data_IF_365149934597
#
_entry.id   IF_365149934597
#
_cell.length_a   1.000
_cell.length_b   1.000
_cell.length_c   1.000
_cell.angle_alpha   90.00
_cell.angle_beta   90.00
_cell.angle_gamma   90.00
#
_symmetry.space_group_name_H-M   'P 1'
#
loop_
_entity.id
_entity.type
_entity.pdbx_description
1 polymer ?
#
# COMPACT_ATOMS: atom_id res chain seq x y z
N UNK A 1 6.18 13.24 2.71
CA UNK A 1 5.52 12.43 2.16
C UNK A 1 5.67 11.61 1.02
N UNK A 2 4.77 10.47 0.93
CA UNK A 2 3.85 9.74 1.58
C UNK A 2 3.49 8.58 2.28
N UNK A 3 2.72 8.37 2.97
CA UNK A 3 2.57 7.60 4.01
C UNK A 3 1.26 6.28 3.12
N UNK A 4 2.54 5.12 3.10
CA UNK A 4 1.50 4.09 2.85
C UNK A 4 0.78 3.14 4.05
N UNK A 5 -0.40 2.97 3.97
CA UNK A 5 -0.90 1.79 4.57
C UNK A 5 -1.72 0.74 3.97
N UNK A 6 -1.10 -0.16 4.47
CA UNK A 6 -1.03 -1.54 3.67
C UNK A 6 -2.01 -2.37 4.57
N UNK A 7 -3.16 -3.05 4.46
CA UNK A 7 -3.94 -3.27 5.26
C UNK A 7 -4.33 -4.97 4.51
N UNK A 8 -3.86 -6.13 5.34
CA UNK A 8 -4.12 -7.43 4.78
C UNK A 8 -4.69 -8.17 5.77
N UNK A 9 -5.34 -9.39 4.89
CA UNK A 9 -6.25 -10.34 5.65
C UNK A 9 -5.29 -11.38 6.00
N UNK A 10 -5.66 -11.81 7.27
CA UNK A 10 -4.58 -12.74 8.38
C UNK A 10 -4.56 -13.77 8.12
N UNK A 11 -5.64 -14.72 7.42
CA UNK A 11 -5.79 -15.69 6.57
C UNK A 11 -4.67 -16.12 5.00
N UNK A 12 -3.57 -15.23 4.76
CA UNK A 12 -2.77 -15.57 3.91
C UNK A 12 -1.85 -16.26 4.58
N UNK A 13 -1.38 -17.69 4.30
CA UNK A 13 -0.10 -18.46 4.96
C UNK A 13 1.32 -17.97 4.27
N UNK A 14 1.95 -17.70 5.50
CA UNK A 14 3.52 -17.25 4.60
C UNK A 14 3.57 -15.89 4.15
N UNK A 15 2.68 -15.09 4.99
CA UNK A 15 2.47 -13.55 4.68
C UNK A 15 4.24 -13.16 5.08
N UNK A 16 4.65 -12.01 4.58
CA UNK A 16 5.67 -11.25 4.79
C UNK A 16 5.98 -9.67 4.43
N UNK A 17 4.47 -8.90 5.19
CA UNK A 17 4.80 -8.02 5.17
C UNK A 17 5.53 -7.34 5.18
N UNK A 18 6.93 -7.32 5.27
CA UNK A 18 7.85 -6.71 5.96
C UNK A 18 8.65 -6.79 4.08
N UNK A 19 8.52 -8.08 3.47
CA UNK A 19 8.93 -7.44 2.48
C UNK A 19 8.08 -6.81 1.17
N UNK A 20 7.18 -7.22 1.60
CA UNK A 20 5.84 -6.05 0.72
C UNK A 20 6.11 -5.08 0.75
N UNK A 21 6.23 -4.42 1.87
CA UNK A 21 6.63 -2.90 2.92
C UNK A 21 7.81 -2.21 1.49
N UNK A 22 8.64 -3.21 1.74
CA UNK A 22 10.09 -3.02 1.07
C UNK A 22 9.68 -2.91 -0.49
N UNK A 23 8.52 -3.50 -0.92
CA UNK A 23 8.54 -3.87 -2.71
C UNK A 23 7.81 -2.12 -2.96
N UNK A 24 6.49 -2.23 -2.18
CA UNK A 24 6.01 -1.12 -2.45
C UNK A 24 6.94 0.48 -1.95
N UNK A 25 6.99 0.62 -1.22
CA UNK A 25 8.36 1.72 -0.80
C UNK A 25 9.11 1.84 -2.42
N UNK A 26 9.92 1.08 -2.56
CA UNK A 26 10.85 1.06 -4.19
C UNK A 26 10.23 1.64 -5.06
N UNK A 27 8.80 1.07 -5.48
CA UNK A 27 7.45 1.62 -6.41
C UNK A 27 7.15 2.97 -5.89
N UNK A 28 7.06 3.13 -5.03
CA UNK A 28 6.97 4.88 -4.79
C UNK A 28 7.92 5.42 -5.18
N UNK A 29 8.95 5.12 -4.58
CA UNK A 29 10.79 5.65 -5.01
C UNK A 29 10.30 5.90 -6.30
N UNK A 30 10.53 4.55 -7.50
CA UNK A 30 10.46 4.69 -8.76
C UNK A 30 9.82 5.48 -9.33
N UNK A 31 8.56 6.26 -8.69
CA UNK A 31 7.58 7.38 -9.83
C UNK A 31 8.61 8.65 -9.34
N UNK A 32 9.06 8.84 -8.83
CA UNK A 32 10.28 10.15 -8.87
C UNK A 32 9.37 11.33 -8.29
N UNK A 33 8.07 10.85 -7.41
CA UNK A 33 7.45 12.18 -6.85
C UNK A 33 8.17 12.24 -5.38
N UNK A 34 9.01 11.91 -4.69
CA UNK A 34 9.21 11.73 -3.60
C UNK A 34 10.81 11.66 -2.96
N UNK A 35 10.91 11.62 -2.48
CA UNK A 35 12.37 11.69 -1.71
C UNK A 35 13.11 10.28 -0.66
N UNK A 36 13.63 9.51 -0.75
CA UNK A 36 13.52 8.15 0.05
C UNK A 36 13.00 8.40 1.41
N UNK A 37 13.51 9.32 1.92
CA UNK A 37 13.46 9.24 3.59
C UNK A 37 12.55 9.48 3.80
N UNK A 38 11.18 10.22 2.62
CA UNK A 38 10.02 10.81 3.27
C UNK A 38 8.60 9.51 2.99
N UNK A 39 9.20 8.48 2.04
CA UNK A 39 8.29 7.21 1.87
C UNK A 39 8.04 6.49 3.10
N UNK A 40 7.36 6.44 3.78
CA UNK A 40 7.23 6.21 5.30
C UNK A 40 6.06 4.58 4.56
N UNK A 41 5.87 3.57 5.03
CA UNK A 41 4.74 2.60 5.16
C UNK A 41 4.70 1.61 6.15
N UNK A 42 3.79 0.80 6.43
CA UNK A 42 3.23 0.32 7.35
C UNK A 42 2.08 -0.79 7.23
N UNK A 43 2.02 -1.81 8.17
CA UNK A 43 1.12 -2.96 7.72
C UNK A 43 0.30 -3.40 8.59
N UNK A 44 -0.83 -3.54 8.50
CA UNK A 44 -2.07 -4.17 9.61
C UNK A 44 -2.50 -5.46 9.24
N UNK A 45 -2.62 -6.22 10.14
CA UNK A 45 -3.40 -7.63 9.29
C UNK A 45 -4.91 -7.05 9.91
N UNK A 46 -5.78 -7.77 9.05
CA UNK A 46 -7.16 -7.51 9.63
C UNK A 46 -7.32 -8.93 9.69
N UNK A 47 -7.89 -9.31 11.66
CA UNK A 47 -8.04 -10.56 11.62
C UNK A 47 -9.73 -10.98 11.53
N UNK A 48 -10.72 -9.71 11.41
CA UNK A 48 -11.79 -9.57 11.13
C UNK A 48 -11.63 -9.02 9.93
N UNK A 49 -12.74 -9.93 9.06
CA UNK A 49 -13.25 -9.23 7.69
C UNK A 49 -14.02 -10.63 7.24
N UNK A 50 -14.38 -9.98 6.12
CA UNK A 50 -15.72 -10.77 5.05
C UNK A 50 -15.62 -10.08 3.62
N UNK A 51 -15.37 -11.01 3.16
CA UNK A 51 -15.36 -10.73 1.14
C UNK A 51 -16.46 -11.46 0.88
N UNK A 52 -17.13 -10.37 0.25
CA UNK A 52 -18.55 -10.98 -0.41
C UNK A 52 -19.61 -12.01 1.28
N UNK A 53 -20.48 -12.91 0.38
CA UNK A 53 -21.31 -13.54 1.52
C UNK A 53 -21.11 -15.26 1.20
N UNK A 54 -20.22 -15.70 0.29
CA UNK A 54 -20.16 -16.85 0.00
C UNK A 54 -18.98 -17.31 0.99
N UNK A 55 -18.76 -18.38 1.12
CA UNK A 55 -18.05 -19.24 1.96
C UNK A 55 -16.88 -19.86 1.32
N UNK A 56 -16.09 -19.03 0.41
CA UNK A 56 -14.96 -19.49 -0.44
C UNK A 56 -13.25 -19.04 0.11
N UNK A 57 -12.31 -19.33 -0.66
CA UNK A 57 -11.32 -18.92 -0.14
C UNK A 57 -11.11 -17.98 -0.61
N UNK A 58 -10.81 -16.91 0.06
CA UNK A 58 -10.80 -15.66 -0.50
C UNK A 58 -9.88 -14.60 0.46
N UNK A 59 -8.32 -13.86 -0.02
CA UNK A 59 -8.03 -12.95 0.88
C UNK A 59 -7.65 -11.37 0.04
N UNK A 60 -7.48 -10.04 0.95
CA UNK A 60 -7.22 -9.30 0.05
C UNK A 60 -5.87 -8.78 0.78
N UNK A 61 -5.01 -7.30 0.17
CA UNK A 61 -4.56 -6.26 0.35
C UNK A 61 -5.07 -5.34 0.05
N UNK A 62 -5.07 -4.49 0.70
CA UNK A 62 -5.26 -2.95 0.16
C UNK A 62 -4.08 -2.21 0.71
N UNK A 63 -3.97 -1.07 -0.15
CA UNK A 63 -2.33 -0.01 0.29
C UNK A 63 -3.36 1.25 -0.31
N UNK A 64 -3.35 2.03 1.00
CA UNK A 64 -3.72 3.47 0.88
C UNK A 64 -2.51 4.27 0.70
N UNK A 65 -2.18 4.77 -0.01
CA UNK A 65 -1.55 5.59 0.11
C UNK A 65 -1.68 7.69 -0.25
N UNK A 66 -1.70 7.68 1.31
CA UNK A 66 -1.47 9.18 1.48
C UNK A 66 -0.97 10.64 1.46
N UNK A 67 -0.95 11.52 0.15
CA UNK A 67 0.21 12.30 -0.27
C UNK A 67 -0.48 13.41 -0.08
N UNK A 68 0.23 14.19 -0.18
CA UNK A 68 -0.02 15.84 -0.37
C UNK A 68 -0.81 16.21 -1.62
N UNK A 69 -1.69 16.74 -1.15
CA UNK A 69 -2.46 17.76 -2.71
C UNK A 69 -1.15 18.93 -3.23
N UNK A 70 -2.05 17.97 -4.65
CA UNK A 70 -1.27 19.23 -5.63
C UNK A 70 -0.90 18.32 -6.75
N UNK A 71 -0.54 17.48 -6.76
CA UNK A 71 -0.12 15.91 -7.60
C UNK A 71 -1.51 15.70 -8.73
N UNK A 72 -1.34 15.92 -9.96
CA UNK A 72 -2.36 15.67 -10.96
C UNK A 72 -2.71 14.11 -10.91
N UNK A 73 -4.07 13.74 -11.44
CA UNK A 73 -4.74 12.31 -11.24
C UNK A 73 -3.69 11.12 -12.75
N UNK A 74 -2.82 12.13 -13.28
CA UNK A 74 -1.95 11.04 -14.15
C UNK A 74 -0.90 10.73 -13.08
N UNK A 75 -0.50 11.50 -12.49
CA UNK A 75 0.69 11.38 -11.42
C UNK A 75 0.08 10.62 -10.45
N UNK A 76 -1.16 10.65 -9.69
CA UNK A 76 -1.77 9.50 -8.66
C UNK A 76 -1.87 8.52 -9.51
N UNK A 77 -2.60 8.39 -10.30
CA UNK A 77 -2.69 7.18 -11.40
C UNK A 77 -1.25 6.38 -11.80
N UNK A 78 -0.28 6.76 -11.88
CA UNK A 78 1.11 6.23 -12.54
C UNK A 78 1.49 5.14 -11.02
N UNK A 79 1.61 6.43 -9.50
CA UNK A 79 1.36 6.08 -8.45
C UNK A 79 1.10 4.64 -8.16
N UNK A 80 -0.44 4.51 -8.45
CA UNK A 80 -1.20 3.45 -8.08
C UNK A 80 -0.71 2.14 -9.01
N UNK A 81 -0.26 2.55 -10.27
CA UNK A 81 -0.44 1.46 -10.93
C UNK A 81 1.31 0.69 -10.37
N UNK A 82 2.47 1.82 -9.67
CA UNK A 82 3.58 1.49 -9.66
C UNK A 82 3.59 0.30 -8.98
N UNK A 83 2.77 0.93 -7.37
CA UNK A 83 2.79 0.02 -6.59
C UNK A 83 1.75 -1.02 -6.63
N UNK A 84 0.84 -1.48 -7.51
CA UNK A 84 0.19 -2.37 -7.56
C UNK A 84 0.72 -3.01 -8.38
N UNK A 85 1.59 -3.16 -9.00
CA UNK A 85 2.09 -4.08 -9.63
C UNK A 85 3.51 -4.68 -9.02
N UNK A 86 4.31 -4.00 -7.99
CA UNK A 86 5.03 -4.24 -6.97
C UNK A 86 4.72 -5.12 -6.46
N UNK A 87 3.89 -5.21 -5.97
CA UNK A 87 2.53 -6.11 -4.78
C UNK A 87 2.22 -6.94 -5.27
N UNK A 88 1.63 -6.95 -6.26
CA UNK A 88 1.34 -8.05 -7.07
C UNK A 88 3.05 -9.41 -7.42
N UNK A 89 3.96 -8.57 -7.44
CA UNK A 89 4.95 -9.35 -7.74
C UNK A 89 5.18 -9.76 -6.50
N UNK A 90 5.29 -9.51 -5.48
CA UNK A 90 5.74 -9.34 -4.24
C UNK A 90 5.26 -10.71 -3.25
N UNK A 91 3.92 -10.33 -3.78
CA UNK A 91 2.91 -11.58 -2.69
C UNK A 91 2.52 -12.86 -3.47
N UNK A 92 2.58 -13.81 -2.92
CA UNK A 92 2.23 -15.72 -3.35
C UNK A 92 0.59 -15.44 -3.24
N UNK A 93 -0.30 -15.92 -3.60
CA UNK A 93 -1.39 -16.17 -3.53
C UNK A 93 -1.32 -17.50 -3.43
N UNK A 94 -2.01 -18.03 -1.95
CA UNK A 94 -2.13 -19.55 -1.60
C UNK A 94 -3.01 -20.28 -2.63
N UNK A 95 -2.16 -21.23 -2.48
CA UNK A 95 -2.92 -22.16 -3.86
C UNK A 95 -4.73 -22.65 -3.54
N UNK A 96 -5.50 -22.30 -4.35
CA UNK A 96 -7.26 -22.33 -4.32
C UNK A 96 -7.80 -21.10 -3.29
N UNK A 97 -6.78 -20.25 -3.26
CA UNK A 97 -7.32 -18.44 -2.80
C UNK A 97 -7.60 -17.95 -3.84
N UNK A 98 -8.38 -17.25 -3.77
CA UNK A 98 -8.83 -15.55 -4.97
C UNK A 98 -7.97 -14.65 -4.06
N UNK A 99 -7.13 -14.17 -4.31
CA UNK A 99 -6.86 -13.11 -4.00
C UNK A 99 -6.91 -11.29 -4.65
N UNK A 100 -7.18 -10.97 -3.97
CA UNK A 100 -7.60 -9.41 -4.28
C UNK A 100 -6.40 -8.39 -3.80
N UNK A 101 -5.92 -7.76 -4.60
CA UNK A 101 -5.09 -6.55 -4.46
C UNK A 101 -5.57 -5.20 -5.33
N UNK A 102 -5.36 -4.52 -4.32
CA UNK A 102 -5.97 -2.78 -4.77
C UNK A 102 -4.82 -1.95 -4.34
N UNK A 103 -4.87 -1.17 -4.59
CA UNK A 103 -4.18 0.32 -4.50
C UNK A 103 -5.14 1.44 -4.47
N UNK A 104 -5.23 2.62 -3.57
CA UNK A 104 -5.97 3.99 -3.64
C UNK A 104 -5.06 5.06 -3.18
N UNK A 105 -4.94 6.33 -3.73
CA UNK A 105 -4.37 7.54 -3.57
C UNK A 105 -5.46 8.67 -2.86
N UNK A 106 -5.05 9.29 -1.54
CA UNK A 106 -5.74 10.18 -0.76
C UNK A 106 -5.41 10.84 -0.47
N UNK A 107 -5.76 12.22 -1.00
CA UNK A 107 -5.36 13.52 -0.71
C UNK A 107 -4.98 13.90 0.50
N UNK A 108 -4.28 14.73 1.22
CA UNK A 108 -3.94 15.20 2.50
C UNK A 108 -3.92 16.51 2.40
N UNK A 109 -4.82 17.75 2.97
CA UNK A 109 -4.59 19.17 2.81
C UNK A 109 -2.65 19.62 3.29
N UNK A 110 -2.72 20.12 2.45
CA UNK A 110 -1.03 20.44 2.49
C UNK A 110 -1.12 21.77 3.20
N UNK A 111 -1.92 22.55 3.58
CA UNK A 111 -1.80 23.96 4.02
C UNK A 111 -1.76 23.76 5.74
N UNK A 112 -2.58 22.55 5.68
CA UNK A 112 -3.20 21.89 7.26
C UNK A 112 -1.82 20.88 7.61
N UNK A 113 -0.97 20.35 6.95
CA UNK A 113 -0.03 19.10 7.35
C UNK A 113 1.38 19.41 7.95
N UNK A 114 1.37 19.28 9.20
CA UNK A 114 2.51 19.92 9.85
C UNK A 114 3.70 18.51 10.01
N UNK A 115 4.75 18.65 10.05
CA UNK A 115 6.09 18.44 10.31
C UNK A 115 7.34 18.39 10.69
N UNK A 116 8.05 17.82 11.48
CA UNK A 116 8.97 17.94 11.66
C UNK A 116 9.99 16.73 11.98
N UNK A 117 11.42 17.35 11.11
CA UNK A 117 12.48 15.92 11.42
C UNK A 117 13.57 16.51 12.08
N UNK A 118 14.31 15.48 13.06
CA UNK A 118 15.23 15.62 14.27
C UNK A 118 15.86 14.74 13.91
N UNK A 119 17.07 14.68 14.42
CA UNK A 119 17.90 13.96 14.14
C UNK A 119 18.74 14.03 15.84
N UNK A 120 18.36 12.80 16.38
CA UNK A 120 19.32 12.46 17.58
C UNK A 120 20.61 12.19 17.97
#
# INVERSE_FOLDING_TARGET
MPHLTLEYTDNLAGADPAAWLTAVNYAALKSGLFDEADVKSRAYAAPHFRIGLEDKARAFIHVRIGLLSGRSSEERRMLSDLVLMALNAAVDAPSGTELQLSVETVELDRPSYAKVVRHG
#
